data_IF_374764955371
#
_entry.id   IF_374764955371
#
_cell.length_a   1.000
_cell.length_b   1.000
_cell.length_c   1.000
_cell.angle_alpha   90.00
_cell.angle_beta   90.00
_cell.angle_gamma   90.00
#
_symmetry.space_group_name_H-M   'P 1'
#
loop_
_entity.id
_entity.type
_entity.pdbx_description
1 polymer ?
#
# COMPACT_ATOMS: atom_id res chain seq x y z
N UNK A 1 -18.10 -26.63 -0.92
CA UNK A 1 -17.61 -24.79 -1.52
C UNK A 1 -18.54 -24.29 0.19
N UNK A 2 -17.73 -23.97 0.92
CA UNK A 2 -18.96 -23.17 1.86
C UNK A 2 -18.90 -21.47 1.15
N UNK A 3 -19.92 -20.73 1.74
CA UNK A 3 -20.60 -19.79 1.10
C UNK A 3 -19.71 -18.64 1.67
N UNK A 4 -18.82 -18.32 0.37
CA UNK A 4 -19.09 -16.73 0.18
C UNK A 4 -18.49 -15.64 1.10
N UNK A 5 -17.05 -15.69 1.51
CA UNK A 5 -16.83 -14.59 1.87
C UNK A 5 -16.00 -13.72 0.96
N UNK A 6 -16.70 -12.32 1.20
CA UNK A 6 -16.07 -11.62 0.32
C UNK A 6 -14.97 -11.28 0.44
N UNK A 7 -13.58 -10.93 0.26
CA UNK A 7 -12.48 -10.65 0.00
C UNK A 7 -12.42 -9.31 0.71
N UNK A 8 -11.59 -9.34 2.00
CA UNK A 8 -11.22 -7.93 3.11
C UNK A 8 -10.82 -7.21 2.13
N UNK A 9 -11.20 -5.70 2.06
CA UNK A 9 -10.07 -4.78 1.62
C UNK A 9 -9.72 -4.06 3.15
N UNK A 10 -8.61 -3.58 2.49
CA UNK A 10 -7.64 -2.82 4.03
C UNK A 10 -7.01 -1.70 3.16
N UNK A 11 -6.63 -0.66 3.70
CA UNK A 11 -6.58 0.74 3.19
C UNK A 11 -5.29 1.03 4.18
N UNK A 12 -4.13 1.50 3.38
CA UNK A 12 -2.42 1.42 4.54
C UNK A 12 -2.43 2.48 3.74
N UNK A 13 -2.71 3.58 4.50
CA UNK A 13 -2.19 5.03 4.81
C UNK A 13 -1.03 5.19 5.28
N UNK A 14 -0.07 5.72 4.75
CA UNK A 14 1.20 6.21 4.74
C UNK A 14 1.92 7.35 4.75
N UNK A 15 2.72 7.87 5.41
CA UNK A 15 3.05 9.28 5.22
C UNK A 15 4.34 9.30 4.15
N UNK A 16 4.73 8.05 3.25
CA UNK A 16 5.40 8.79 2.22
C UNK A 16 6.08 6.95 2.15
N UNK A 17 6.60 6.94 0.85
CA UNK A 17 7.28 5.52 0.40
C UNK A 17 8.11 6.06 -0.55
N UNK A 18 9.01 6.54 0.23
CA UNK A 18 10.78 6.39 0.23
C UNK A 18 11.47 5.59 0.50
N UNK A 19 12.48 4.69 0.12
CA UNK A 19 13.08 4.08 0.60
C UNK A 19 13.15 3.86 2.24
N UNK A 20 12.74 2.82 3.09
CA UNK A 20 13.14 3.01 4.77
C UNK A 20 12.87 1.87 4.66
N UNK A 21 12.97 1.24 6.39
CA UNK A 21 12.45 0.43 7.04
C UNK A 21 11.46 0.02 6.98
N UNK A 22 10.59 0.82 7.37
CA UNK A 22 8.97 0.67 7.76
C UNK A 22 8.20 0.67 6.26
N UNK A 23 8.67 1.04 5.03
CA UNK A 23 7.69 1.47 4.00
C UNK A 23 8.31 -0.03 3.68
N UNK A 24 9.66 -0.57 3.28
CA UNK A 24 9.72 -2.08 3.04
C UNK A 24 9.45 -3.03 3.66
N UNK A 25 8.77 -2.86 5.08
CA UNK A 25 7.99 -4.54 5.91
C UNK A 25 6.42 -3.60 4.67
N UNK A 26 5.78 -2.73 4.66
CA UNK A 26 4.35 -2.39 3.90
C UNK A 26 4.86 -3.61 2.82
N UNK A 27 6.18 -3.24 1.80
CA UNK A 27 6.14 -3.49 0.51
C UNK A 27 5.94 -5.07 0.97
N UNK A 28 6.58 -5.69 2.02
CA UNK A 28 6.64 -7.81 2.16
C UNK A 28 5.54 -8.09 2.65
N UNK A 29 4.99 -7.11 3.56
CA UNK A 29 3.13 -7.70 3.90
C UNK A 29 2.49 -7.77 2.86
N UNK A 30 2.25 -6.46 2.64
CA UNK A 30 0.98 -6.52 1.27
C UNK A 30 1.41 -7.55 -0.21
N UNK A 31 2.08 -7.81 -0.04
CA UNK A 31 2.90 -8.73 -1.54
C UNK A 31 2.93 -10.43 -0.92
N UNK A 32 2.99 -10.36 0.43
CA UNK A 32 2.06 -11.37 0.92
C UNK A 32 0.68 -12.07 0.79
N UNK A 33 -0.07 -11.10 0.63
CA UNK A 33 -1.67 -11.49 1.05
C UNK A 33 -1.83 -12.02 -0.13
N UNK A 34 -3.14 -13.20 0.58
CA UNK A 34 -3.91 -13.43 -0.60
C UNK A 34 -5.12 -12.71 -1.89
N UNK A 35 -4.93 -12.07 -2.30
CA UNK A 35 -5.74 -11.48 -3.54
C UNK A 35 -7.49 -11.81 -3.19
N UNK A 36 -7.44 -13.66 -3.46
CA UNK A 36 -8.93 -13.77 -3.21
C UNK A 36 -9.11 -13.59 -1.79
N UNK A 37 -8.62 -13.25 -0.61
CA UNK A 37 -8.55 -13.10 0.94
C UNK A 37 -8.64 -12.04 1.62
N UNK A 38 -7.69 -11.02 1.15
CA UNK A 38 -7.20 -9.84 1.32
C UNK A 38 -6.92 -8.70 -0.06
N UNK A 39 -7.48 -7.72 -0.21
CA UNK A 39 -7.15 -7.07 -1.24
C UNK A 39 -6.72 -5.49 -0.31
N UNK A 40 -5.22 -4.99 -0.59
CA UNK A 40 -4.77 -4.25 -0.72
C UNK A 40 -4.71 -3.09 -1.41
N UNK A 41 -5.05 -1.66 -0.60
CA UNK A 41 -4.61 -0.42 -1.15
C UNK A 41 -3.86 0.03 -0.61
N UNK A 42 -2.61 0.78 -1.18
CA UNK A 42 -2.26 2.04 -0.66
C UNK A 42 -2.07 3.62 -0.47
N UNK A 43 -2.31 4.59 0.34
CA UNK A 43 -2.34 5.88 0.26
C UNK A 43 -1.12 6.52 0.48
N UNK A 44 -0.45 7.14 0.08
CA UNK A 44 0.34 8.12 0.70
C UNK A 44 -0.09 9.62 0.92
N UNK A 45 0.61 10.37 2.15
CA UNK A 45 0.17 11.52 2.15
C UNK A 45 1.26 12.48 1.25
N UNK A 46 2.46 12.40 1.06
CA UNK A 46 3.08 12.57 -0.02
C UNK A 46 3.71 12.09 -1.58
N UNK A 47 3.57 12.60 -2.27
CA UNK A 47 4.40 11.77 -3.47
C UNK A 47 5.07 10.33 -3.46
N UNK A 48 4.22 9.34 -4.12
CA UNK A 48 5.15 8.23 -3.84
C UNK A 48 6.71 8.27 -4.47
N UNK A 49 7.26 7.26 -3.69
CA UNK A 49 8.93 6.71 -4.17
C UNK A 49 8.95 5.79 -4.70
N UNK A 50 10.12 5.28 -4.58
CA UNK A 50 10.50 3.77 -5.38
C UNK A 50 9.60 2.87 -4.79
N UNK A 51 9.19 2.69 -3.25
CA UNK A 51 8.46 1.89 -2.90
C UNK A 51 6.80 1.72 -4.02
N UNK A 52 6.75 3.00 -4.16
CA UNK A 52 5.37 3.22 -4.84
C UNK A 52 5.47 2.44 -6.29
N UNK A 53 5.91 2.61 -6.64
CA UNK A 53 6.45 2.33 -8.65
C UNK A 53 6.86 0.26 -8.05
N UNK A 54 7.32 -0.06 -7.18
CA UNK A 54 7.39 -1.04 -6.65
C UNK A 54 6.02 -1.86 -6.53
N UNK A 55 5.56 -1.25 -5.15
CA UNK A 55 3.90 -1.80 -5.26
C UNK A 55 3.37 -1.88 -6.78
N UNK A 56 3.12 -0.96 -7.38
CA UNK A 56 2.04 -0.60 -8.31
C UNK A 56 2.48 -2.06 -9.31
N UNK A 57 4.07 -1.97 -9.49
CA UNK A 57 3.80 -3.25 -10.14
C UNK A 57 4.17 -4.46 -10.20
N UNK A 58 3.52 -4.64 -8.88
CA UNK A 58 2.80 -5.96 -8.00
C UNK A 58 1.33 -5.79 -8.55
N UNK A 59 0.87 -5.15 -9.24
CA UNK A 59 -0.62 -4.93 -9.26
C UNK A 59 -2.11 -4.09 -7.89
N UNK A 60 -0.68 -3.92 -7.00
CA UNK A 60 -1.50 -3.20 -5.71
C UNK A 60 -1.51 -1.74 -5.84
N UNK A 61 -2.60 -1.12 -6.28
CA UNK A 61 -3.40 0.25 -6.26
C UNK A 61 -2.16 1.26 -5.09
N UNK A 62 -1.75 2.11 -5.61
CA UNK A 62 -1.02 3.37 -4.89
C UNK A 62 -1.55 4.24 -5.32
N UNK A 63 -2.20 5.27 -4.10
CA UNK A 63 -2.92 6.48 -4.51
C UNK A 63 -1.69 7.64 -3.98
N UNK A 64 -1.66 8.86 -4.31
CA UNK A 64 -1.35 9.85 -3.29
C UNK A 64 -2.38 11.00 -3.27
N UNK A 65 -1.99 11.60 -2.00
CA UNK A 65 -2.83 12.78 -1.82
C UNK A 65 -2.00 14.25 -1.79
N UNK A 66 -0.78 14.06 -2.24
CA UNK A 66 -0.03 15.03 -2.76
C UNK A 66 -0.17 16.00 -1.90
N UNK A 67 0.39 15.36 -0.62
CA UNK A 67 0.42 16.50 0.12
C UNK A 67 1.88 17.39 0.35
N UNK A 68 1.96 18.53 0.47
CA UNK A 68 3.08 19.22 0.70
C UNK A 68 3.99 18.87 2.48
N UNK A 69 5.03 18.47 2.29
CA UNK A 69 5.89 18.18 3.50
C UNK A 69 5.54 19.30 4.80
N UNK A 70 5.64 19.21 6.11
CA UNK A 70 4.83 20.05 6.95
C UNK A 70 6.07 20.77 7.31
N UNK A 71 5.95 21.97 7.80
CA UNK A 71 7.70 22.34 8.00
C UNK A 71 7.27 22.31 9.68
N UNK A 72 8.37 21.86 10.26
CA UNK A 72 8.32 21.63 11.69
C UNK A 72 8.40 22.80 12.73
#
# INVERSE_FOLDING_TARGET
>A
MTPGSRPLHIVHLITSLHVGGGQMHLYKAVTSFDPAKIRSTVISLVPPGKIGAMLESRGIPVLSLDMRKGWP
#
